data_IF_784699284602
#
_entry.id   IF_784699284602
#
_cell.length_a   1.000
_cell.length_b   1.000
_cell.length_c   1.000
_cell.angle_alpha   90.00
_cell.angle_beta   90.00
_cell.angle_gamma   90.00
#
_symmetry.space_group_name_H-M   'P 1'
#
loop_
_entity.id
_entity.type
_entity.pdbx_description
1 polymer ?
#
# COMPACT_ATOMS: atom_id res chain seq x y z
N UNK A 1 19.54 -17.02 1.27
CA UNK A 1 19.45 -15.78 -0.28
C UNK A 1 19.62 -14.48 0.95
N UNK A 2 20.16 -13.16 0.36
CA UNK A 2 20.46 -12.32 1.30
C UNK A 2 19.21 -11.27 1.15
N UNK A 3 18.90 -10.33 2.39
CA UNK A 3 18.14 -9.61 2.44
C UNK A 3 18.65 -8.62 2.60
N UNK A 4 18.42 -7.31 1.24
CA UNK A 4 18.99 -6.10 1.08
C UNK A 4 18.19 -4.95 1.20
N UNK A 5 17.80 -3.62 2.20
CA UNK A 5 17.52 -2.51 2.30
C UNK A 5 18.28 -1.68 1.27
N UNK A 6 17.72 -0.63 0.75
CA UNK A 6 17.48 0.77 0.31
C UNK A 6 17.44 1.62 0.86
N UNK A 7 18.12 2.28 1.87
CA UNK A 7 17.78 3.65 2.75
C UNK A 7 17.53 4.73 2.20
N UNK A 8 17.18 5.76 2.27
CA UNK A 8 16.73 7.26 2.25
C UNK A 8 15.25 7.80 2.49
N UNK A 9 15.88 9.03 2.19
CA UNK A 9 14.33 10.20 2.54
C UNK A 9 13.81 10.31 0.90
N UNK A 10 12.51 10.92 1.19
CA UNK A 10 11.60 11.08 -0.04
C UNK A 10 12.28 11.75 -1.15
N UNK A 11 12.29 11.30 -2.19
CA UNK A 11 12.82 12.16 -3.85
C UNK A 11 14.77 11.62 -3.34
N UNK A 12 15.14 10.98 -2.50
CA UNK A 12 16.67 10.94 -2.58
C UNK A 12 17.31 9.57 -3.96
N UNK A 13 16.01 9.22 -4.81
CA UNK A 13 16.83 8.72 -5.88
C UNK A 13 16.71 7.17 -5.62
N UNK A 14 16.17 6.12 -4.31
CA UNK A 14 15.53 5.12 -4.10
C UNK A 14 15.57 3.87 -5.34
N UNK A 15 14.14 4.48 -5.98
CA UNK A 15 13.72 3.74 -6.96
C UNK A 15 14.27 3.67 -8.51
N UNK A 16 15.09 5.11 -9.08
CA UNK A 16 15.96 5.00 -9.25
C UNK A 16 17.47 4.21 -9.33
N UNK A 17 17.78 4.37 -8.37
CA UNK A 17 18.55 3.27 -8.26
C UNK A 17 18.58 1.78 -7.94
N UNK A 18 17.63 1.46 -7.32
CA UNK A 18 17.00 0.09 -7.53
C UNK A 18 17.02 -0.10 -9.22
N UNK A 19 16.02 0.43 -9.87
CA UNK A 19 15.73 0.01 -11.45
C UNK A 19 16.91 0.07 -11.84
N UNK A 20 18.07 1.03 -12.09
CA UNK A 20 19.17 0.95 -12.82
C UNK A 20 19.85 -0.42 -12.23
N UNK A 21 20.06 -0.87 -11.04
CA UNK A 21 20.80 -2.19 -10.66
C UNK A 21 19.93 -3.30 -11.09
N UNK A 22 18.65 -3.32 -11.44
CA UNK A 22 17.90 -4.41 -11.66
C UNK A 22 18.15 -4.29 -12.95
N UNK A 23 18.08 -3.74 -13.77
CA UNK A 23 18.75 -3.69 -15.16
C UNK A 23 20.03 -4.01 -15.47
N UNK A 24 21.03 -3.46 -15.10
CA UNK A 24 22.36 -3.84 -15.10
C UNK A 24 22.48 -5.42 -15.19
N UNK A 25 22.12 -5.69 -13.88
CA UNK A 25 21.71 -7.05 -13.40
C UNK A 25 21.30 -8.14 -14.72
N UNK A 26 20.06 -7.68 -15.03
CA UNK A 26 19.55 -8.48 -16.00
C UNK A 26 20.22 -8.34 -17.25
N UNK A 27 21.03 -7.39 -17.80
CA UNK A 27 21.69 -7.92 -19.17
C UNK A 27 22.62 -8.23 -18.95
N UNK A 28 23.45 -8.29 -17.51
CA UNK A 28 24.35 -9.25 -17.02
C UNK A 28 24.23 -10.93 -16.91
N UNK A 29 22.76 -11.39 -16.58
CA UNK A 29 22.43 -12.39 -16.27
C UNK A 29 20.64 -12.46 -16.92
N UNK A 30 20.87 -12.84 -18.71
CA UNK A 30 19.93 -12.70 -18.87
C UNK A 30 19.06 -14.32 -19.44
N UNK A 31 19.08 -15.11 -18.32
CA UNK A 31 19.06 -16.41 -18.11
C UNK A 31 17.85 -16.49 -16.43
N UNK A 32 18.25 -15.39 -16.05
CA UNK A 32 17.77 -14.96 -14.56
C UNK A 32 16.63 -14.30 -14.55
N UNK A 33 15.61 -14.09 -13.72
CA UNK A 33 14.30 -12.98 -13.73
C UNK A 33 14.25 -12.33 -12.77
N UNK A 34 14.09 -10.95 -12.82
CA UNK A 34 13.54 -9.95 -12.06
C UNK A 34 12.13 -9.24 -12.18
N UNK A 35 12.00 -9.43 -10.66
CA UNK A 35 10.31 -9.25 -10.45
C UNK A 35 10.33 -7.94 -9.33
N UNK A 36 9.93 -6.66 -10.49
CA UNK A 36 9.60 -5.69 -9.46
C UNK A 36 8.08 -5.59 -8.82
N UNK A 37 8.10 -6.15 -7.56
CA UNK A 37 7.40 -5.45 -6.94
C UNK A 37 6.59 -4.25 -6.74
N UNK A 38 5.82 -4.14 -7.16
CA UNK A 38 5.25 -2.00 -6.73
C UNK A 38 3.52 -2.60 -5.93
N UNK A 39 3.15 -1.55 -4.90
CA UNK A 39 1.48 -1.28 -5.10
C UNK A 39 0.93 -1.54 -6.64
N UNK A 40 -0.01 -1.92 -6.57
CA UNK A 40 -0.90 -1.82 -7.71
C UNK A 40 -0.96 -0.72 -8.67
N UNK A 41 -1.44 0.70 -8.21
CA UNK A 41 -1.59 1.74 -8.49
C UNK A 41 -0.34 2.56 -9.55
N UNK A 42 1.12 1.33 -9.00
CA UNK A 42 2.16 2.19 -9.56
C UNK A 42 2.61 1.40 -10.95
N UNK A 43 2.32 0.07 -11.16
CA UNK A 43 2.70 -1.04 -12.14
C UNK A 43 2.89 -0.23 -13.15
N UNK A 44 1.94 0.09 -13.84
CA UNK A 44 2.03 0.55 -15.12
C UNK A 44 3.13 2.07 -15.51
N UNK A 45 3.34 2.57 -14.35
CA UNK A 45 3.99 3.66 -14.27
C UNK A 45 5.34 3.22 -14.15
N UNK A 46 5.86 2.51 -13.26
CA UNK A 46 6.64 1.53 -13.36
C UNK A 46 7.44 0.92 -14.36
N UNK A 47 6.44 0.02 -14.89
CA UNK A 47 6.82 -0.32 -16.28
C UNK A 47 7.18 0.57 -17.42
N UNK A 48 6.67 1.79 -17.44
CA UNK A 48 7.38 2.75 -18.33
C UNK A 48 8.43 3.30 -17.95
N UNK A 49 8.74 3.67 -16.71
CA UNK A 49 10.53 3.92 -16.26
C UNK A 49 11.16 3.12 -16.23
N UNK A 50 11.13 1.74 -15.66
CA UNK A 50 11.78 0.98 -16.63
C UNK A 50 12.33 0.47 -18.16
N UNK A 51 11.57 0.56 -19.28
CA UNK A 51 11.66 0.69 -20.37
C UNK A 51 12.21 2.27 -21.06
N UNK A 52 12.10 3.07 -20.16
CA UNK A 52 13.01 4.66 -20.45
C UNK A 52 13.92 4.17 -19.66
N UNK A 53 14.53 3.64 -18.83
CA UNK A 53 16.08 3.49 -18.26
C UNK A 53 16.31 2.82 -19.10
N UNK A 54 15.93 1.64 -19.99
CA UNK A 54 16.76 0.28 -20.36
C UNK A 54 17.06 1.23 -21.14
N UNK A 55 18.60 0.62 -22.05
CA UNK A 55 19.33 1.49 -22.95
C UNK A 55 18.79 0.80 -23.99
N UNK A 56 18.06 -0.41 -24.38
CA UNK A 56 16.98 -0.97 -25.59
C UNK A 56 15.76 -0.36 -25.37
N UNK A 57 15.35 0.24 -24.72
CA UNK A 57 13.89 0.44 -24.18
C UNK A 57 13.02 -0.43 -24.59
N UNK A 58 13.42 -1.88 -24.00
CA UNK A 58 12.82 -3.16 -23.90
C UNK A 58 12.71 -3.56 -22.43
N UNK A 59 12.07 -4.50 -22.14
CA UNK A 59 12.60 -5.10 -20.96
C UNK A 59 12.16 -6.79 -21.37
N UNK A 60 12.33 -7.70 -20.96
CA UNK A 60 12.60 -8.66 -21.46
C UNK A 60 12.27 -9.85 -20.21
N UNK A 61 13.44 -9.75 -19.61
CA UNK A 61 13.24 -10.84 -18.31
C UNK A 61 13.17 -10.31 -16.30
N UNK A 62 12.41 -8.67 -16.91
CA UNK A 62 12.47 -7.79 -15.77
C UNK A 62 10.51 -7.88 -15.99
N UNK A 63 9.61 -8.58 -14.79
CA UNK A 63 8.50 -8.13 -14.79
C UNK A 63 8.45 -7.20 -13.48
N UNK A 64 7.19 -6.44 -13.75
CA UNK A 64 6.76 -5.41 -13.04
C UNK A 64 5.57 -5.77 -12.17
N UNK A 65 5.03 -5.83 -11.08
CA UNK A 65 3.92 -7.11 -11.05
C UNK A 65 3.43 -6.17 -9.42
N UNK A 66 2.32 -6.66 -9.05
CA UNK A 66 1.64 -6.37 -7.92
C UNK A 66 1.83 -7.93 -7.19
N UNK A 67 1.33 -7.96 -5.69
CA UNK A 67 0.78 -9.48 -5.23
C UNK A 67 0.07 -9.86 -5.68
N UNK A 68 -0.98 -9.60 -6.11
CA UNK A 68 -1.89 -10.13 -6.37
C UNK A 68 -1.58 -10.71 -8.21
N UNK A 69 -0.67 -9.72 -9.48
CA UNK A 69 -0.10 -10.45 -9.79
C UNK A 69 0.68 -11.18 -9.55
N UNK A 70 1.33 -11.02 -9.06
CA UNK A 70 2.74 -12.52 -8.63
C UNK A 70 1.77 -13.62 -8.44
N UNK A 71 0.78 -13.59 -7.37
CA UNK A 71 -0.17 -14.63 -7.41
C UNK A 71 -0.78 -15.32 -8.18
N UNK A 72 -1.57 -14.62 -9.31
CA UNK A 72 -1.96 -15.39 -10.41
C UNK A 72 -0.61 -15.80 -11.59
N UNK A 73 0.63 -15.13 -11.57
CA UNK A 73 1.90 -15.33 -12.38
C UNK A 73 2.15 -16.81 -11.85
N UNK A 74 2.47 -17.21 -10.67
CA UNK A 74 2.95 -18.49 -10.00
C UNK A 74 1.61 -19.87 -10.20
N UNK A 75 0.18 -19.21 -9.84
CA UNK A 75 -0.20 -20.27 -9.79
C UNK A 75 -0.97 -20.54 -11.35
N UNK A 76 -0.57 -19.89 -12.61
CA UNK A 76 -0.29 -20.41 -13.99
C UNK A 76 1.14 -21.44 -14.06
N UNK A 77 1.96 -21.06 -13.19
CA UNK A 77 3.19 -22.10 -13.71
C UNK A 77 2.65 -23.48 -13.12
N UNK A 78 2.18 -23.33 -11.45
CA UNK A 78 2.11 -24.41 -10.30
C UNK A 78 0.96 -25.42 -10.96
N UNK A 79 0.00 -24.81 -11.63
CA UNK A 79 -0.81 -25.54 -12.12
C UNK A 79 -2.16 -25.54 -10.62
N UNK A 80 -1.56 -24.47 -9.47
CA UNK A 80 -3.10 -24.29 -8.61
C UNK A 80 -3.80 -24.25 -9.33
N UNK A 81 -5.27 -25.31 -9.11
CA UNK A 81 -6.69 -24.84 -9.31
C UNK A 81 -7.27 -23.58 -9.00
N UNK A 82 -7.61 -22.94 -10.25
CA UNK A 82 -8.71 -21.47 -10.06
C UNK A 82 -9.54 -21.61 -9.37
N UNK A 83 -9.28 -21.18 -8.17
CA UNK A 83 -10.35 -20.99 -7.08
C UNK A 83 -10.83 -19.44 -7.37
N UNK A 84 -12.26 -19.35 -8.04
CA UNK A 84 -12.62 -17.64 -7.48
C UNK A 84 -11.90 -16.79 -7.03
N UNK A 85 -11.74 -15.78 -6.99
CA UNK A 85 -11.25 -14.57 -5.99
C UNK A 85 -12.23 -13.74 -5.95
N UNK A 86 -12.90 -13.57 -4.70
CA UNK A 86 -14.53 -12.93 -4.16
C UNK A 86 -13.86 -11.77 -4.03
N UNK A 87 -14.16 -10.73 -4.79
CA UNK A 87 -14.38 -8.94 -4.88
C UNK A 87 -15.25 -8.60 -3.65
N UNK A 88 -14.81 -7.22 -3.48
CA UNK A 88 -15.90 -6.65 -2.17
C UNK A 88 -17.27 -6.51 -2.25
N UNK A 89 -17.50 -6.61 -3.55
CA UNK A 89 -19.33 -6.97 -3.74
C UNK A 89 -19.16 -7.99 -3.70
N UNK A 90 -18.97 -9.57 -3.86
CA UNK A 90 -19.50 -10.48 -3.70
C UNK A 90 -19.05 -10.96 -2.30
N UNK A 91 -18.47 -10.19 -1.64
CA UNK A 91 -18.29 -10.22 -0.20
C UNK A 91 -19.29 -10.15 0.71
N UNK A 92 -19.86 -8.60 0.29
CA UNK A 92 -20.61 -7.66 0.98
C UNK A 92 -22.53 -8.44 0.42
N UNK A 93 -22.49 -8.77 -0.55
CA UNK A 93 -23.56 -9.86 -1.29
C UNK A 93 -23.00 -11.76 -0.16
N UNK A 94 -22.57 -12.44 0.07
CA UNK A 94 -22.29 -13.19 0.68
C UNK A 94 -22.75 -12.74 2.37
N UNK A 95 -21.76 -11.97 2.66
CA UNK A 95 -22.10 -11.53 4.00
C UNK A 95 -24.09 -10.72 4.48
N UNK A 96 -24.44 -10.42 3.57
CA UNK A 96 -25.52 -10.52 3.62
C UNK A 96 -26.73 -11.36 3.62
N UNK A 97 -26.53 -12.42 2.91
CA UNK A 97 -26.98 -13.42 3.12
C UNK A 97 -26.65 -14.66 4.16
N UNK A 98 -25.87 -14.78 4.74
CA UNK A 98 -25.31 -15.20 5.87
C UNK A 98 -25.99 -14.04 7.05
N UNK A 99 -26.13 -13.03 7.52
CA UNK A 99 -26.88 -12.26 8.10
C UNK A 99 -28.20 -12.08 8.32
N UNK A 100 -28.58 -12.68 7.00
CA UNK A 100 -30.22 -12.83 6.92
C UNK A 100 -30.47 -14.36 7.50
N UNK A 101 -29.59 -15.52 7.51
CA UNK A 101 -29.95 -16.47 8.19
C UNK A 101 -29.30 -16.56 9.86
N UNK A 102 -28.72 -15.81 10.28
CA UNK A 102 -28.26 -15.63 11.83
C UNK A 102 -29.06 -14.46 12.33
N UNK A 103 -29.92 -13.83 11.51
CA UNK A 103 -29.77 -12.55 12.33
C UNK A 103 -31.36 -12.87 13.40
N UNK A 104 -31.64 -14.07 13.84
CA UNK A 104 -32.16 -14.01 15.09
C UNK A 104 -31.48 -14.33 16.50
N UNK A 105 -30.19 -14.81 16.03
CA UNK A 105 -28.75 -14.74 16.79
C UNK A 105 -28.11 -13.61 17.14
N UNK A 106 -28.19 -12.59 16.70
CA UNK A 106 -27.34 -11.23 16.63
C UNK A 106 -28.35 -10.97 17.66
N UNK A 107 -27.43 -10.17 18.48
CA UNK A 107 -27.55 -9.44 19.58
C UNK A 107 -27.70 -7.81 19.42
N UNK A 108 -26.21 -7.14 18.95
CA UNK A 108 -25.82 -5.15 18.59
C UNK A 108 -26.73 -5.32 17.41
N UNK A 109 -26.27 -6.30 16.26
CA UNK A 109 -26.40 -5.93 14.83
C UNK A 109 -27.35 -6.29 14.41
N UNK A 110 -28.45 -7.01 15.25
CA UNK A 110 -29.48 -7.88 14.80
C UNK A 110 -30.69 -6.64 14.18
N UNK A 111 -31.20 -5.30 14.55
CA UNK A 111 -31.95 -4.63 13.99
C UNK A 111 -31.07 -3.51 12.93
N UNK A 112 -30.04 -3.60 12.01
CA UNK A 112 -29.30 -2.64 11.45
C UNK A 112 -28.55 -3.41 10.29
N UNK A 113 -28.10 -4.90 10.75
CA UNK A 113 -27.55 -5.47 10.09
C UNK A 113 -28.23 -5.95 8.48
N UNK A 114 -28.93 -5.31 8.15
CA UNK A 114 -29.48 -5.60 6.31
C UNK A 114 -29.40 -4.35 5.19
N UNK A 115 -29.24 -2.96 6.74
CA UNK A 115 -28.25 -1.81 5.86
C UNK A 115 -27.04 -2.03 5.41
N UNK A 116 -27.01 -1.71 3.94
CA UNK A 116 -25.68 -1.86 3.38
C UNK A 116 -24.26 -0.98 4.08
N UNK A 117 -24.62 0.12 4.76
CA UNK A 117 -23.18 0.72 5.28
C UNK A 117 -23.11 -0.77 6.19
N UNK A 118 -23.86 -1.68 7.30
CA UNK A 118 -23.27 -2.09 8.02
C UNK A 118 -22.93 -3.43 7.52
N UNK A 119 -23.31 -3.84 6.90
CA UNK A 119 -22.64 -5.15 5.85
C UNK A 119 -21.69 -4.48 5.83
N UNK A 120 -21.28 -3.39 4.83
CA UNK A 120 -19.65 -2.92 4.33
C UNK A 120 -18.78 -2.51 5.25
N UNK A 121 -19.50 -2.44 6.74
CA UNK A 121 -18.37 -2.34 8.04
C UNK A 121 -18.15 -3.43 8.53
N UNK A 122 -18.82 -4.63 8.55
CA UNK A 122 -18.76 -6.09 9.02
C UNK A 122 -17.92 -6.52 8.02
N UNK A 123 -18.01 -6.32 6.52
CA UNK A 123 -16.46 -6.58 5.93
C UNK A 123 -15.45 -6.21 6.34
N UNK A 124 -15.07 -4.84 5.90
CA UNK A 124 -14.23 -4.48 6.48
C UNK A 124 -13.08 -5.19 7.38
N UNK A 125 -14.13 -4.93 8.66
CA UNK A 125 -13.33 -5.80 10.01
C UNK A 125 -13.24 -7.53 9.47
N UNK A 126 -14.11 -8.18 8.86
CA UNK A 126 -13.33 -9.48 8.44
C UNK A 126 -12.34 -9.28 7.50
N UNK A 127 -12.37 -8.71 6.78
CA UNK A 127 -10.64 -8.50 5.68
C UNK A 127 -9.98 -7.67 7.07
N UNK A 128 -10.34 -7.16 7.71
CA UNK A 128 -8.57 -6.22 8.46
C UNK A 128 -8.53 -7.77 9.58
N UNK A 129 -9.41 -8.49 9.72
CA UNK A 129 -8.94 -9.72 10.41
C UNK A 129 -7.99 -10.85 9.84
N UNK A 130 -8.65 -10.99 8.93
CA UNK A 130 -7.60 -11.73 7.77
C UNK A 130 -6.01 -11.32 7.22
N UNK A 131 -5.99 -9.81 7.22
CA UNK A 131 -4.98 -9.19 7.02
C UNK A 131 -3.83 -9.12 7.81
N UNK A 132 -4.91 -9.39 8.96
CA UNK A 132 -3.70 -9.08 10.53
C UNK A 132 -3.52 -10.87 11.45
N UNK A 133 -4.02 -11.71 10.63
CA UNK A 133 -4.09 -13.15 10.70
C UNK A 133 -4.46 -13.06 12.32
N UNK A 134 -5.88 -12.47 12.06
CA UNK A 134 -6.68 -12.94 13.53
C UNK A 134 -8.07 -14.21 13.08
N UNK A 135 -7.42 -15.19 13.43
CA UNK A 135 -8.31 -16.15 13.39
C UNK A 135 -9.26 -16.81 14.45
N UNK A 136 -9.89 -17.63 14.75
CA UNK A 136 -10.97 -17.72 15.36
C UNK A 136 -10.13 -18.03 16.84
N UNK A 137 -9.33 -18.67 17.61
CA UNK A 137 -8.62 -18.77 18.19
C UNK A 137 -8.53 -17.28 18.94
N UNK A 138 -7.90 -16.49 18.43
CA UNK A 138 -7.81 -14.90 18.89
C UNK A 138 -8.98 -14.07 18.92
N UNK A 139 -9.77 -14.50 17.95
CA UNK A 139 -11.08 -13.77 18.09
C UNK A 139 -12.08 -14.18 19.74
N UNK A 140 -12.15 -14.98 19.50
CA UNK A 140 -12.33 -15.86 20.97
C UNK A 140 -11.58 -15.65 22.00
N UNK A 141 -10.05 -15.39 22.35
CA UNK A 141 -9.15 -14.85 23.08
C UNK A 141 -9.64 -13.36 23.35
N UNK A 142 -9.97 -12.14 22.56
CA UNK A 142 -10.18 -11.04 22.69
C UNK A 142 -11.84 -11.14 23.21
N UNK A 143 -12.08 -11.81 22.92
CA UNK A 143 -13.71 -11.49 23.45
C UNK A 143 -14.04 -12.47 24.85
N UNK A 144 -12.89 -13.02 25.35
CA UNK A 144 -13.00 -13.93 26.33
C UNK A 144 -12.30 -12.75 27.62
N UNK A 145 -11.31 -11.51 26.63
CA UNK A 145 -10.56 -10.04 27.76
C UNK A 145 -11.67 -9.36 28.13
N UNK A 146 -12.99 -9.27 27.56
CA UNK A 146 -13.80 -8.26 27.78
C UNK A 146 -14.94 -8.38 28.93
N UNK A 147 -15.05 -7.36 29.37
CA UNK A 147 -16.38 -7.79 30.20
C UNK A 147 -17.25 -7.66 29.69
N UNK A 148 -18.29 -8.54 30.31
CA UNK A 148 -19.50 -9.54 29.52
C UNK A 148 -20.93 -8.74 29.64
N UNK A 149 -20.85 -7.30 30.22
CA UNK A 149 -21.96 -6.96 30.36
C UNK A 149 -21.49 -5.69 28.98
N UNK A 150 -20.78 -5.45 28.67
CA UNK A 150 -19.97 -4.09 27.90
C UNK A 150 -20.43 -4.69 26.45
N UNK A 151 -21.37 -3.39 25.43
CA UNK A 151 -21.75 -3.77 24.38
C UNK A 151 -20.74 -4.50 23.74
N UNK A 152 -18.86 -4.05 23.24
CA UNK A 152 -18.35 -4.32 22.84
C UNK A 152 -18.13 -6.12 22.39
N UNK A 153 -17.96 -6.61 23.38
CA UNK A 153 -18.39 -8.25 23.91
C UNK A 153 -19.41 -8.66 23.14
N UNK A 154 -20.38 -8.08 23.04
CA UNK A 154 -22.02 -8.59 22.38
C UNK A 154 -21.48 -8.49 20.91
N UNK A 155 -21.40 -6.89 20.50
CA UNK A 155 -20.82 -6.94 19.23
C UNK A 155 -19.88 -7.50 18.45
N UNK A 156 -18.94 -8.17 19.31
CA UNK A 156 -17.94 -9.11 18.71
C UNK A 156 -18.20 -10.35 18.78
N UNK A 157 -19.19 -10.93 19.38
CA UNK A 157 -19.93 -11.86 19.43
C UNK A 157 -20.75 -12.11 18.20
N UNK A 158 -21.54 -11.03 17.91
CA UNK A 158 -22.34 -11.18 16.41
C UNK A 158 -21.29 -10.99 15.70
N UNK A 159 -19.67 -10.62 15.63
CA UNK A 159 -19.16 -10.20 14.34
C UNK A 159 -18.79 -11.75 14.45
N UNK A 160 -18.35 -12.43 15.54
CA UNK A 160 -17.20 -13.68 15.76
C UNK A 160 -18.56 -14.83 14.83
N UNK A 161 -19.49 -14.92 14.74
CA UNK A 161 -21.08 -15.50 14.22
C UNK A 161 -21.06 -15.42 12.96
N UNK A 162 -20.70 -14.14 12.42
CA UNK A 162 -20.56 -13.73 10.66
C UNK A 162 -19.62 -14.49 10.18
N UNK A 163 -18.65 -13.97 11.12
CA UNK A 163 -16.99 -14.75 10.70
C UNK A 163 -17.02 -15.71 10.32
N UNK A 164 -17.66 -16.95 11.30
CA UNK A 164 -17.76 -17.96 11.05
C UNK A 164 -18.82 -18.50 9.71
N UNK A 165 -19.60 -17.98 9.54
CA UNK A 165 -20.44 -18.10 8.69
C UNK A 165 -20.24 -17.66 7.33
N UNK A 166 -18.88 -16.55 7.25
CA UNK A 166 -18.24 -16.59 5.94
C UNK A 166 -17.28 -17.58 5.79
N UNK A 167 -16.68 -17.61 6.48
CA UNK A 167 -15.81 -18.93 6.20
C UNK A 167 -15.82 -20.13 5.75
N UNK A 168 -17.07 -20.43 6.56
CA UNK A 168 -17.79 -21.94 6.02
C UNK A 168 -18.20 -21.69 4.59
N UNK A 169 -18.83 -20.46 4.37
CA UNK A 169 -19.51 -20.62 3.28
C UNK A 169 -18.68 -20.40 1.92
N UNK A 170 -17.36 -19.70 2.44
CA UNK A 170 -15.85 -19.79 1.20
C UNK A 170 -15.46 -21.00 1.32
N UNK A 171 -15.71 -21.70 2.08
CA UNK A 171 -14.31 -23.26 2.22
C UNK A 171 -15.05 -23.79 0.89
N UNK A 172 -13.63 -24.23 -0.04
CA UNK A 172 -13.75 -24.54 -0.98
C UNK A 172 -14.25 -24.11 -2.50
N UNK A 173 -14.95 -22.88 -2.17
CA UNK A 173 -16.06 -22.53 -3.25
C UNK A 173 -14.98 -20.91 -3.79
N UNK A 174 -14.93 -20.66 -2.90
CA UNK A 174 -13.72 -19.27 -3.21
C UNK A 174 -12.75 -18.75 -2.02
N UNK A 175 -11.80 -18.02 -2.47
CA UNK A 175 -11.24 -17.62 -1.90
C UNK A 175 -11.34 -15.78 -1.71
N UNK A 176 -10.55 -15.13 -0.97
CA UNK A 176 -10.63 -13.56 -0.38
C UNK A 176 -9.37 -12.83 -1.17
N UNK A 177 -9.39 -11.72 -1.31
CA UNK A 177 -7.62 -11.46 -1.72
C UNK A 177 -6.86 -11.33 -0.95
N UNK A 178 -7.13 -11.57 0.60
CA UNK A 178 -6.21 -11.71 1.30
C UNK A 178 -5.69 -12.95 1.24
N UNK A 179 -6.69 -13.84 1.21
CA UNK A 179 -5.96 -15.33 1.55
C UNK A 179 -5.62 -15.62 0.01
N UNK A 180 -5.55 -14.82 -1.13
CA UNK A 180 -4.68 -15.30 -2.14
C UNK A 180 -2.92 -15.15 -1.75
N UNK A 181 -2.92 -14.42 -0.93
CA UNK A 181 -1.03 -14.33 -0.43
C UNK A 181 -1.03 -15.52 0.34
N UNK A 182 -1.85 -15.91 1.11
CA UNK A 182 -1.83 -17.15 1.73
C UNK A 182 -1.38 -18.57 0.90
N UNK A 183 -1.98 -18.41 -0.28
CA UNK A 183 -2.11 -19.34 -1.25
C UNK A 183 -0.77 -19.55 -1.71
N UNK A 184 -0.48 -17.98 -2.40
CA UNK A 184 0.52 -17.87 -2.98
C UNK A 184 1.99 -18.53 -1.82
N UNK A 185 1.95 -17.76 -0.46
CA UNK A 185 2.79 -18.40 0.22
C UNK A 185 3.39 -19.29 0.15
N UNK A 186 2.62 -20.42 0.15
CA UNK A 186 2.52 -21.91 0.15
C UNK A 186 3.57 -22.64 -0.98
N UNK A 187 2.53 -21.81 -2.29
CA UNK A 187 3.54 -22.02 -3.44
C UNK A 187 4.86 -21.16 -4.01
N UNK A 188 5.54 -20.69 -3.61
CA UNK A 188 6.55 -19.95 -3.68
C UNK A 188 7.52 -21.19 -3.76
N UNK A 189 7.52 -22.09 -2.79
CA UNK A 189 8.42 -22.89 -2.85
C UNK A 189 8.81 -24.23 -4.20
N UNK A 190 7.59 -24.41 -5.03
CA UNK A 190 7.43 -25.22 -5.84
C UNK A 190 7.23 -24.26 -7.06
N UNK A 191 7.47 -23.18 -6.97
CA UNK A 191 7.69 -22.36 -8.57
C UNK A 191 9.29 -21.67 -8.76
N UNK A 192 9.53 -22.51 -9.96
CA UNK A 192 10.80 -22.47 -10.81
C UNK A 192 11.08 -20.91 -11.06
N UNK A 193 9.86 -20.02 -11.40
CA UNK A 193 9.88 -18.69 -11.64
C UNK A 193 10.27 -18.19 -10.56
N UNK A 194 10.06 -18.17 -9.41
CA UNK A 194 10.80 -17.54 -8.47
C UNK A 194 12.29 -18.19 -7.58
N UNK A 195 12.24 -19.23 -7.26
CA UNK A 195 13.42 -19.90 -7.79
C UNK A 195 14.81 -19.01 -7.94
N UNK A 196 14.18 -19.13 -9.95
CA UNK A 196 15.39 -18.26 -10.65
C UNK A 196 15.37 -16.79 -10.39
N UNK A 197 14.59 -16.22 -9.64
CA UNK A 197 14.42 -14.75 -9.68
C UNK A 197 15.26 -13.53 -8.28
N UNK A 198 15.15 -12.33 -8.67
CA UNK A 198 15.60 -11.56 -7.70
C UNK A 198 14.30 -10.81 -7.66
N UNK A 199 13.95 -10.58 -6.63
CA UNK A 199 12.96 -10.07 -6.30
C UNK A 199 12.84 -8.42 -5.41
N UNK A 200 12.21 -7.53 -5.95
CA UNK A 200 12.76 -6.34 -4.90
C UNK A 200 11.60 -5.41 -5.57
N UNK A 201 11.43 -5.00 -4.01
CA UNK A 201 9.94 -3.95 -3.44
C UNK A 201 10.29 -2.76 -3.25
N UNK A 202 9.32 -1.98 -4.07
CA UNK A 202 9.58 -0.47 -4.17
C UNK A 202 7.72 -0.25 -3.70
N UNK A 203 8.10 1.26 -3.17
CA UNK A 203 7.14 2.16 -3.10
C UNK A 203 6.16 1.82 -1.64
N UNK A 204 6.33 0.43 -1.05
CA UNK A 204 6.04 -0.11 0.20
C UNK A 204 6.48 0.88 1.30
N UNK A 205 5.00 1.62 2.39
CA UNK A 205 5.56 2.29 3.40
C UNK A 205 5.60 1.20 5.35
N UNK A 206 5.04 0.05 4.59
CA UNK A 206 4.68 -1.40 5.89
C UNK A 206 4.53 -2.53 4.53
N UNK A 207 4.70 -3.41 5.49
CA UNK A 207 4.02 -4.78 5.17
C UNK A 207 2.65 -5.32 6.11
N UNK A 208 1.47 -6.43 5.69
CA UNK A 208 0.37 -6.92 6.98
C UNK A 208 1.41 -7.88 7.48
N UNK A 209 1.04 -8.58 8.37
CA UNK A 209 1.08 -10.14 8.76
C UNK A 209 1.45 -11.27 7.46
N UNK A 210 0.33 -10.99 6.47
CA UNK A 210 -0.05 -12.48 5.76
C UNK A 210 1.25 -11.49 4.82
N UNK A 211 1.38 -10.19 4.09
CA UNK A 211 2.65 -10.26 3.52
C UNK A 211 3.84 -10.54 3.65
N UNK A 212 4.09 -10.26 5.47
CA UNK A 212 5.68 -10.66 5.95
C UNK A 212 5.98 -12.29 5.76
N UNK A 213 4.75 -13.08 5.74
CA UNK A 213 4.83 -14.21 5.86
C UNK A 213 4.98 -14.68 4.19
N UNK A 214 4.69 -14.25 3.26
CA UNK A 214 4.95 -14.34 1.66
C UNK A 214 6.54 -13.77 1.32
N UNK A 215 6.95 -12.27 2.25
CA UNK A 215 8.43 -11.89 1.94
C UNK A 215 9.29 -12.88 2.74
N UNK A 216 8.69 -13.63 3.82
CA UNK A 216 9.49 -14.56 4.33
C UNK A 216 10.41 -16.08 3.38
N UNK A 217 8.98 -16.25 2.70
CA UNK A 217 8.77 -17.18 2.18
C UNK A 217 9.94 -16.83 0.40
N UNK A 218 9.78 -15.81 -0.16
CA UNK A 218 10.22 -15.23 -1.49
C UNK A 218 12.08 -15.25 -0.55
N UNK A 219 12.20 -14.62 0.57
CA UNK A 219 13.66 -14.60 1.21
C UNK A 219 14.14 -15.50 1.06
N UNK A 220 13.33 -16.64 1.57
CA UNK A 220 14.16 -18.59 1.42
C UNK A 220 14.38 -19.26 0.03
N UNK A 221 13.21 -18.77 -1.02
CA UNK A 221 13.46 -19.55 -2.13
C UNK A 221 13.93 -18.66 -3.13
N UNK A 222 13.67 -17.50 -3.31
CA UNK A 222 14.17 -16.65 -4.42
C UNK A 222 16.07 -16.31 -4.29
N UNK A 223 16.68 -15.90 -5.24
CA UNK A 223 18.18 -15.73 -5.21
C UNK A 223 18.27 -14.47 -4.66
N UNK A 224 17.38 -13.55 -4.47
CA UNK A 224 17.91 -12.20 -3.60
C UNK A 224 16.15 -10.98 -3.16
N UNK A 225 16.27 -10.97 -1.93
CA UNK A 225 15.17 -9.89 -2.19
C UNK A 225 15.98 -8.83 -1.36
N UNK A 226 15.59 -7.31 -2.43
CA UNK A 226 15.77 -5.81 -2.05
C UNK A 226 14.33 -5.09 -1.42
N UNK A 227 14.35 -4.26 -0.87
CA UNK A 227 13.45 -3.12 0.01
C UNK A 227 14.08 -1.95 -0.44
N UNK A 228 13.18 -0.98 -0.50
CA UNK A 228 13.93 0.09 -0.70
C UNK A 228 12.47 0.95 0.90
N UNK A 229 13.72 1.45 1.49
CA UNK A 229 12.94 2.43 2.54
C UNK A 229 12.52 3.49 2.75
N UNK A 230 11.51 4.17 2.97
CA UNK A 230 11.77 5.29 3.62
C UNK A 230 12.64 5.78 5.13
N UNK A 231 13.70 6.58 4.63
CA UNK A 231 14.31 6.32 6.48
C UNK A 231 15.07 7.73 6.11
N UNK A 232 15.44 8.47 6.86
CA UNK A 232 16.18 10.19 6.96
C UNK A 232 17.38 9.65 7.52
N UNK A 233 18.84 10.18 7.71
CA UNK A 233 20.37 9.86 7.93
C UNK A 233 19.84 9.56 9.51
N UNK A 234 19.30 10.85 10.51
CA UNK A 234 19.18 11.04 11.67
C UNK A 234 18.46 10.01 12.13
N UNK A 235 18.40 8.70 11.70
CA UNK A 235 16.73 8.16 12.38
C UNK A 235 17.81 6.63 12.12
N UNK A 236 17.59 5.90 13.86
CA UNK A 236 18.33 4.30 13.13
C UNK A 236 16.64 3.35 12.45
N UNK A 237 17.11 2.96 11.57
CA UNK A 237 16.46 1.94 10.89
C UNK A 237 15.78 0.51 11.97
N UNK A 238 17.02 0.58 12.69
CA UNK A 238 17.14 -0.76 13.18
C UNK A 238 17.06 -0.47 14.76
N UNK A 239 15.76 0.30 15.28
CA UNK A 239 15.22 0.75 16.73
C UNK A 239 13.88 1.26 16.55
N UNK A 240 12.77 0.28 16.26
CA UNK A 240 11.28 0.68 16.64
C UNK A 240 10.80 0.16 17.79
N UNK A 241 10.10 1.60 18.44
CA UNK A 241 9.44 1.67 19.94
C UNK A 241 8.06 1.92 19.94
N UNK A 242 7.96 2.95 18.93
CA UNK A 242 6.52 3.47 19.08
C UNK A 242 5.72 3.77 17.59
N UNK A 243 4.52 3.58 17.71
CA UNK A 243 3.79 3.58 16.13
C UNK A 243 4.15 5.19 15.66
N UNK A 244 4.15 5.97 16.78
CA UNK A 244 4.22 7.59 16.57
C UNK A 244 5.64 8.42 16.38
N UNK A 245 6.60 7.09 16.58
CA UNK A 245 8.07 7.91 15.60
C UNK A 245 7.75 7.96 14.22
N UNK A 246 9.15 8.93 14.19
CA UNK A 246 9.08 9.57 12.97
C UNK A 246 9.48 8.61 12.01
N UNK A 247 8.87 8.18 10.80
CA UNK A 247 9.36 6.84 9.85
C UNK A 247 8.58 5.51 10.51
N UNK A 248 8.33 5.79 11.60
CA UNK A 248 7.12 4.59 12.85
C UNK A 248 7.03 3.36 11.54
N UNK A 249 6.19 3.57 10.97
CA UNK A 249 5.86 1.99 9.60
C UNK A 249 7.06 1.65 8.69
N UNK A 250 8.12 2.40 8.92
CA UNK A 250 9.17 1.76 8.00
C UNK A 250 10.34 1.85 8.99
N UNK A 251 10.35 1.82 9.96
CA UNK A 251 11.14 1.12 11.45
C UNK A 251 10.76 -0.30 11.91
N UNK A 252 9.43 -0.30 12.03
CA UNK A 252 8.33 -1.43 12.19
C UNK A 252 9.04 -2.61 10.94
N UNK A 253 8.61 -2.34 9.55
CA UNK A 253 8.84 -2.66 8.87
C UNK A 253 10.15 -3.77 8.92
N UNK A 254 10.98 -2.93 8.62
CA UNK A 254 12.40 -3.15 9.17
C UNK A 254 12.59 -3.92 9.91
N UNK A 255 12.39 -3.95 11.20
CA UNK A 255 12.75 -4.40 12.34
C UNK A 255 12.35 -6.17 12.18
N UNK A 256 11.04 -5.57 11.87
CA UNK A 256 9.87 -7.23 12.10
C UNK A 256 11.00 -7.93 10.47
N UNK A 257 11.09 -7.80 9.77
CA UNK A 257 11.69 -8.44 8.32
C UNK A 257 13.18 -9.02 8.67
N UNK A 258 13.67 -8.23 9.42
CA UNK A 258 15.56 -8.59 10.41
C UNK A 258 14.87 -9.55 11.42
N UNK A 259 13.84 -9.53 12.48
CA UNK A 259 13.65 -10.67 13.06
C UNK A 259 13.55 -12.21 12.36
N UNK A 260 12.60 -12.05 11.54
CA UNK A 260 12.07 -12.96 10.29
C UNK A 260 13.28 -13.55 9.80
N UNK A 261 13.98 -13.00 9.35
CA UNK A 261 15.31 -13.73 8.52
C UNK A 261 16.29 -13.74 9.28
N UNK A 262 16.31 -13.25 10.96
CA UNK A 262 17.37 -14.23 11.68
C UNK A 262 16.60 -15.45 12.01
N UNK A 263 15.31 -15.49 12.65
CA UNK A 263 14.75 -16.63 12.91
C UNK A 263 14.93 -18.03 11.46
N UNK A 264 14.93 -17.42 10.97
CA UNK A 264 15.10 -18.62 9.81
C UNK A 264 16.81 -18.51 8.98
N UNK A 265 17.50 -17.70 9.95
CA UNK A 265 18.90 -17.91 9.33
C UNK A 265 19.76 -17.61 8.03
N UNK A 266 18.26 -16.60 7.63
CA UNK A 266 18.96 -15.95 6.26
C UNK A 266 19.80 -14.33 6.60
N UNK A 267 20.29 -14.68 5.40
CA UNK A 267 21.54 -13.32 5.64
C UNK A 267 20.89 -12.23 5.26
N UNK A 268 21.57 -10.95 6.23
CA UNK A 268 20.89 -9.75 5.53
C UNK A 268 21.93 -9.04 5.43
N UNK A 269 22.22 -8.64 4.49
CA UNK A 269 23.58 -7.78 3.57
C UNK A 269 23.41 -6.10 4.36
N UNK A 270 24.58 -5.73 4.10
CA UNK A 270 25.19 -4.02 4.24
C UNK A 270 24.21 -3.49 3.52
N UNK A 271 23.04 -2.35 4.09
CA UNK A 271 22.62 -1.68 3.11
C UNK A 271 22.99 -0.97 2.37
N UNK A 272 22.11 -0.28 1.48
CA UNK A 272 22.61 0.72 0.41
C UNK A 272 22.18 2.28 1.07
N UNK A 273 22.73 3.20 1.34
CA UNK A 273 22.33 4.25 2.09
C UNK A 273 22.35 5.50 0.73
N UNK A 274 20.87 5.74 0.53
CA UNK A 274 21.22 7.28 -0.21
C UNK A 274 20.91 8.57 0.23
N UNK A 275 21.66 8.35 1.49
CA UNK A 275 21.77 9.51 2.11
C UNK A 275 22.30 10.70 1.68
N UNK A 276 21.73 12.50 0.93
CA UNK A 276 22.60 13.30 0.77
C UNK A 276 21.58 14.62 1.31
N UNK A 277 22.12 15.89 1.25
CA UNK A 277 21.54 16.58 1.39
C UNK A 277 21.69 18.19 0.38
N UNK A 278 20.90 18.56 -0.57
CA UNK A 278 19.20 18.80 -0.61
C UNK A 278 19.50 16.75 -0.89
N UNK A 279 18.16 16.52 -0.98
CA UNK A 279 17.71 15.35 -1.67
C UNK A 279 17.70 15.60 -3.14
N UNK A 280 17.99 14.44 -4.13
CA UNK A 280 18.00 14.50 -5.58
C UNK A 280 17.11 15.56 -5.97
N UNK A 281 15.64 15.28 -5.64
CA UNK A 281 14.48 15.67 -6.33
C UNK A 281 14.59 17.34 -5.92
N UNK A 282 14.98 18.08 -4.64
CA UNK A 282 14.83 18.98 -4.66
C UNK A 282 16.40 19.93 -4.50
N UNK A 283 17.41 19.20 -5.37
CA UNK A 283 18.50 19.96 -5.44
C UNK A 283 18.19 21.31 -6.45
N UNK A 284 17.83 21.76 -6.85
CA UNK A 284 17.60 22.42 -7.50
C UNK A 284 16.41 23.96 -6.47
N UNK A 285 15.62 22.94 -5.57
CA UNK A 285 15.32 23.77 -4.75
C UNK A 285 15.54 23.97 -3.34
N UNK A 286 15.95 24.38 -2.98
CA UNK A 286 16.75 24.67 -1.42
C UNK A 286 15.50 25.20 -0.07
N UNK A 287 14.30 26.00 -0.78
CA UNK A 287 13.88 26.21 -0.16
C UNK A 287 11.92 24.58 1.01
N UNK A 288 12.01 23.76 -0.62
CA UNK A 288 11.30 22.39 -0.54
C UNK A 288 12.65 21.26 -0.04
N UNK A 289 13.72 21.37 -0.44
CA UNK A 289 14.69 20.82 0.50
C UNK A 289 14.78 21.00 1.91
N UNK A 290 14.48 22.58 2.13
CA UNK A 290 14.64 22.68 3.81
C UNK A 290 13.20 22.04 4.57
N UNK A 291 12.23 21.99 3.45
CA UNK A 291 10.65 21.81 4.52
C UNK A 291 10.81 20.13 4.53
N UNK A 292 11.46 19.29 3.64
CA UNK A 292 11.54 18.02 2.92
C UNK A 292 12.27 17.70 4.89
N UNK A 293 13.27 17.71 4.96
CA UNK A 293 14.25 17.55 5.71
C UNK A 293 13.77 17.98 6.96
N UNK A 294 12.74 19.07 7.24
CA UNK A 294 12.77 19.45 8.77
C UNK A 294 10.75 19.64 9.48
N UNK A 295 10.01 19.02 8.41
CA UNK A 295 8.56 19.52 8.81
C UNK A 295 8.25 18.72 9.66
N UNK A 296 8.32 17.65 10.16
CA UNK A 296 8.30 16.98 11.51
C UNK A 296 8.99 17.45 12.63
N UNK A 297 9.99 17.76 12.06
CA UNK A 297 10.80 18.00 13.62
C UNK A 297 11.15 19.39 14.34
N UNK A 298 11.17 18.98 15.75
CA UNK A 298 10.94 20.71 16.27
C UNK A 298 12.14 20.91 16.91
N UNK A 299 12.39 22.24 16.72
CA UNK A 299 13.83 23.17 16.85
C UNK A 299 14.78 23.40 15.61
N UNK A 300 14.16 22.80 14.26
CA UNK A 300 14.65 22.64 13.32
C UNK A 300 15.33 24.13 12.52
N UNK A 301 15.11 25.39 13.41
CA UNK A 301 15.38 26.07 13.10
C UNK A 301 14.10 26.84 11.79
N UNK A 302 14.79 28.35 11.68
CA UNK A 302 13.81 29.20 10.44
C UNK A 302 14.50 28.78 9.24
N UNK A 303 13.82 28.85 7.95
CA UNK A 303 14.19 29.16 6.74
C UNK A 303 14.25 30.76 6.20
N UNK A 304 15.55 31.13 6.56
CA UNK A 304 15.91 32.70 6.42
C UNK A 304 15.64 33.38 5.02
N UNK A 305 15.86 32.45 3.99
CA UNK A 305 15.64 33.19 2.44
C UNK A 305 14.37 33.26 2.06
N UNK A 306 14.07 34.38 1.05
CA UNK A 306 13.18 34.41 0.42
C UNK A 306 12.47 33.00 -0.06
N UNK A 307 11.24 32.84 0.03
CA UNK A 307 10.16 31.56 0.27
C UNK A 307 9.46 32.27 -1.56
N UNK A 308 9.70 31.25 -2.39
CA UNK A 308 9.23 31.41 -3.54
C UNK A 308 8.25 30.25 -4.53
N UNK A 309 8.51 29.31 -4.07
CA UNK A 309 7.71 27.80 -4.31
C UNK A 309 7.11 27.52 -3.31
N UNK A 310 6.75 28.45 -2.42
CA UNK A 310 5.74 27.92 -1.06
C UNK A 310 4.69 28.99 -0.92
N UNK A 311 3.22 28.33 -0.55
CA UNK A 311 2.07 29.52 -0.74
C UNK A 311 1.58 28.84 0.27
N UNK A 312 0.62 29.64 1.24
CA UNK A 312 -0.07 28.93 2.27
C UNK A 312 -1.20 29.85 1.93
N UNK A 313 -2.74 29.17 1.23
CA UNK A 313 -3.87 29.74 1.34
C UNK A 313 -5.03 29.72 2.46
N UNK A 314 -5.68 30.17 3.16
CA UNK A 314 -6.28 30.30 4.05
C UNK A 314 -8.02 30.40 3.19
N UNK A 315 -8.98 30.06 3.58
CA UNK A 315 -10.20 29.37 2.81
C UNK A 315 -10.77 29.35 3.57
N UNK A 316 -12.57 29.66 4.20
CA UNK A 316 -13.55 29.88 5.34
C UNK A 316 -13.86 28.10 5.14
N UNK A 317 -13.90 27.50 3.83
CA UNK A 317 -14.83 26.19 3.59
C UNK A 317 -14.48 25.58 2.35
N UNK A 318 -14.71 24.07 2.45
CA UNK A 318 -14.14 23.68 1.39
C UNK A 318 -14.44 24.12 -0.02
N UNK A 319 -15.63 24.75 0.06
CA UNK A 319 -16.09 25.36 -1.61
C UNK A 319 -15.21 26.37 -2.00
N UNK A 320 -14.79 27.12 -1.09
CA UNK A 320 -13.94 28.56 -1.46
C UNK A 320 -12.02 27.72 -1.51
N UNK A 321 -11.91 26.91 -0.65
CA UNK A 321 -10.54 26.49 -1.11
C UNK A 321 -10.56 25.71 -2.12
N UNK A 322 -11.45 24.33 -3.14
CA UNK A 322 -11.36 24.22 -4.25
C UNK A 322 -11.41 24.85 -5.44
N UNK A 323 -12.17 26.04 -5.07
CA UNK A 323 -12.04 27.45 -5.99
C UNK A 323 -10.49 27.55 -6.11
N UNK A 324 -10.17 28.22 -5.29
CA UNK A 324 -8.76 28.85 -4.85
C UNK A 324 -7.78 27.78 -5.79
N UNK A 325 -7.82 26.87 -5.64
CA UNK A 325 -7.00 25.76 -6.19
C UNK A 325 -7.44 25.51 -7.57
N UNK A 326 -8.46 25.99 -7.92
CA UNK A 326 -8.18 25.96 -9.53
C UNK A 326 -7.89 27.13 -10.06
N UNK A 327 -8.30 28.15 -9.20
CA UNK A 327 -7.63 29.63 -9.82
C UNK A 327 -6.01 29.23 -10.04
N UNK A 328 -5.41 28.58 -9.35
CA UNK A 328 -4.32 28.72 -8.73
C UNK A 328 -3.36 28.03 -10.15
N UNK A 329 -4.29 26.76 -10.33
CA UNK A 329 -4.16 25.47 -11.48
C UNK A 329 -4.05 26.40 -12.63
N UNK A 330 -5.05 27.76 -13.33
CA UNK A 330 -4.75 28.62 -14.23
C UNK A 330 -3.78 29.09 -14.10
N UNK A 331 -3.56 29.52 -12.77
CA UNK A 331 -2.93 30.72 -12.94
C UNK A 331 -1.32 29.98 -13.49
N UNK A 332 -1.17 28.83 -12.75
CA UNK A 332 0.73 27.92 -12.88
C UNK A 332 0.63 27.57 -14.90
N UNK A 333 -0.42 27.02 -15.25
CA UNK A 333 -1.24 26.60 -16.82
C UNK A 333 -0.39 27.80 -18.08
N UNK A 334 -1.23 29.09 -17.37
CA UNK A 334 -1.34 30.06 -18.29
C UNK A 334 0.02 31.23 -18.20
N UNK A 335 0.29 31.52 -17.08
CA UNK A 335 1.62 32.48 -16.59
C UNK A 335 2.86 31.76 -16.69
N UNK A 336 3.06 30.42 -16.09
CA UNK A 336 3.64 29.45 -15.61
C UNK A 336 4.44 28.62 -16.69
N UNK A 337 3.17 28.26 -17.68
CA UNK A 337 3.49 27.11 -18.55
C UNK A 337 3.43 25.88 -18.49
N UNK A 338 2.83 25.69 -16.91
CA UNK A 338 2.69 24.14 -16.50
C UNK A 338 1.83 23.57 -17.47
N UNK A 339 1.77 22.17 -17.46
CA UNK A 339 0.82 21.21 -18.13
C UNK A 339 -0.19 20.73 -17.16
N UNK A 340 -1.21 20.64 -16.96
CA UNK A 340 -1.98 19.83 -16.44
C UNK A 340 -1.60 18.36 -15.41
N UNK A 341 -0.76 17.64 -16.56
CA UNK A 341 -0.48 16.78 -16.17
C UNK A 341 0.91 16.66 -15.49
N UNK A 342 1.45 18.23 -15.47
CA UNK A 342 2.26 17.90 -14.22
C UNK A 342 2.02 18.60 -12.79
N UNK A 343 0.30 18.54 -12.60
CA UNK A 343 -0.36 19.39 -11.34
C UNK A 343 -0.86 17.83 -10.90
N UNK A 344 -0.31 17.77 -9.73
CA UNK A 344 -1.18 16.81 -8.65
C UNK A 344 -1.80 17.72 -7.46
N UNK A 345 -3.15 17.40 -7.31
CA UNK A 345 -4.05 17.87 -6.00
C UNK A 345 -4.00 16.34 -4.65
N UNK A 346 -3.82 16.84 -3.99
CA UNK A 346 -3.51 15.74 -2.52
C UNK A 346 -4.48 16.68 -1.69
N UNK A 347 -5.64 15.59 -1.63
CA UNK A 347 -6.67 15.95 -0.41
C UNK A 347 -6.65 14.63 0.60
N UNK A 348 -7.41 14.88 1.77
CA UNK A 348 -7.45 14.19 3.14
C UNK A 348 -8.51 12.66 2.65
N UNK A 349 -9.83 13.52 2.43
CA UNK A 349 -10.83 12.44 1.92
C UNK A 349 -11.86 13.20 0.88
N UNK A 350 -11.98 12.60 0.03
CA UNK A 350 -12.21 12.68 -1.29
C UNK A 350 -13.79 12.47 -0.85
N UNK A 351 -14.67 12.23 -0.11
CA UNK A 351 -15.94 12.62 0.49
C UNK A 351 -16.72 13.57 1.04
N UNK A 352 -15.48 14.32 1.42
CA UNK A 352 -15.66 15.77 1.45
C UNK A 352 -15.21 17.06 1.12
N UNK A 353 -14.17 16.52 0.00
CA UNK A 353 -13.92 17.27 -0.75
C UNK A 353 -13.91 17.08 -2.79
N UNK A 354 -14.37 15.69 -2.50
CA UNK A 354 -14.64 14.98 -4.58
C UNK A 354 -15.24 16.70 -5.09
N UNK A 355 -16.87 16.56 -4.35
CA UNK A 355 -18.03 17.26 -5.30
C UNK A 355 -17.86 18.72 -5.43
N UNK A 356 -16.94 19.06 -4.65
CA UNK A 356 -16.12 20.47 -4.57
C UNK A 356 -15.35 20.71 -5.66
N UNK A 357 -14.41 20.31 -5.69
CA UNK A 357 -12.80 19.94 -6.53
C UNK A 357 -13.45 19.43 -8.08
N UNK A 358 -14.33 18.80 -8.30
CA UNK A 358 -15.33 18.18 -9.68
C UNK A 358 -15.56 19.82 -10.53
N UNK A 359 -16.76 20.43 -9.09
CA UNK A 359 -17.54 21.58 -9.74
C UNK A 359 -16.52 22.65 -9.85
N UNK A 360 -15.46 22.93 -9.23
CA UNK A 360 -14.41 24.10 -9.25
C UNK A 360 -13.51 23.91 -10.71
N UNK A 361 -13.46 22.35 -10.98
CA UNK A 361 -12.79 22.27 -12.06
C UNK A 361 -13.52 22.01 -13.61
N UNK A 362 -14.62 21.87 -13.66
CA UNK A 362 -15.43 22.13 -14.14
C UNK A 362 -15.82 23.38 -14.41
N UNK A 363 -15.97 24.53 -13.80
CA UNK A 363 -16.30 25.51 -13.48
C UNK A 363 -15.25 26.08 -14.57
N UNK A 364 -13.86 25.93 -14.11
CA UNK A 364 -12.55 26.79 -14.55
C UNK A 364 -12.37 25.65 -15.80
N UNK A 365 -12.53 24.63 -16.34
CA UNK A 365 -12.78 24.13 -17.65
C UNK A 365 -10.82 23.04 -17.53
N UNK A 366 -10.73 23.11 -16.05
CA UNK A 366 -9.72 22.42 -15.72
C UNK A 366 -10.08 20.72 -16.10
N UNK A 367 -9.46 19.78 -17.06
CA UNK A 367 -8.99 18.33 -17.19
C UNK A 367 -8.24 18.34 -16.35
N UNK A 368 -9.75 16.88 -15.25
CA UNK A 368 -9.00 16.43 -14.02
C UNK A 368 -8.86 14.55 -14.13
N UNK A 369 -8.31 13.98 -13.52
CA UNK A 369 -8.54 12.54 -13.56
C UNK A 369 -8.47 12.76 -11.70
N UNK A 370 -9.87 11.94 -11.56
CA UNK A 370 -10.05 11.85 -10.10
C UNK A 370 -10.46 10.28 -9.58
N UNK A 371 -9.62 9.70 -8.79
CA UNK A 371 -8.98 7.98 -8.33
C UNK A 371 -10.48 7.75 -7.03
N UNK A 372 -11.36 7.92 -7.40
CA UNK A 372 -12.70 7.58 -6.85
C UNK A 372 -13.50 6.95 -7.08
N UNK A 373 -14.35 6.08 -6.02
CA UNK A 373 -15.95 5.21 -6.77
C UNK A 373 -16.84 5.95 -6.58
N UNK A 374 -17.84 6.02 -7.25
CA UNK A 374 -19.08 6.32 -7.59
C UNK A 374 -19.94 5.71 -7.06
N UNK A 375 -21.04 6.14 -6.36
CA UNK A 375 -22.21 4.89 -6.20
C UNK A 375 -22.84 5.35 -7.10
N UNK A 376 -23.56 4.27 -8.18
CA UNK A 376 -24.48 4.10 -9.28
C UNK A 376 -25.92 4.91 -8.56
N UNK A 377 -26.39 4.85 -7.26
CA UNK A 377 -27.46 5.14 -6.72
C UNK A 377 -27.08 6.64 -6.99
N UNK A 378 -26.37 7.53 -6.61
CA UNK A 378 -26.49 8.73 -6.76
C UNK A 378 -26.08 9.29 -8.04
N UNK A 379 -26.39 8.80 -9.05
CA UNK A 379 -26.83 9.30 -10.23
C UNK A 379 -28.24 9.43 -10.61
N UNK A 380 -28.34 10.57 -10.56
CA UNK A 380 -29.81 10.93 -10.99
C UNK A 380 -30.72 10.48 -12.31
#
# INVERSE_FOLDING_TARGET
>A
MPLKFVFGPSGSGKSTYLYQHVIEESEKNPQENFIVLVPEQFTMQTQKDLVRMHPRHGIMNIDVLSFARLAYRVFEETGVKKIPVLDDEGKNLILRKIAGNYEDKLTVLKGNIKKLGYISEVKSVISEFTQYDIGEEELDDMIDSLDEESRLYYKLKDIRLLYDGFQDYLRERYITKEELLDVLSREVRESELLKNSTVVLDGFTGFTPVQNRLILELMKYCKGVWITVIMDERENPYSYRHPYQLFGLSKQMVTTLISLAREEHIAVEEPVCLYGYPVKRFEKNKELAFLERNIFRYGAGTYEKEVKNLGIHVARNPGEEAMAVAEEIRKLVRKERYRYREIGVIVSDMNVYGDYLEQAFETYGIPVFMDHKRSILLNS
#
